data_IF_955512652816
#
_entry.id   IF_955512652816
#
_cell.length_a   1.000
_cell.length_b   1.000
_cell.length_c   1.000
_cell.angle_alpha   90.00
_cell.angle_beta   90.00
_cell.angle_gamma   90.00
#
_symmetry.space_group_name_H-M   'P 1'
#
loop_
_entity.id
_entity.type
_entity.pdbx_description
1 polymer ?
#
# COMPACT_ATOMS: atom_id res chain seq x y z
N UNK A 1 -17.97 -39.73 -13.70
CA UNK A 1 -17.62 -38.56 -13.44
C UNK A 1 -18.62 -38.39 -12.12
N UNK A 2 -18.45 -38.39 -10.47
CA UNK A 2 -19.32 -38.36 -9.66
C UNK A 2 -19.46 -36.95 -9.59
N UNK A 3 -20.76 -36.08 -9.67
CA UNK A 3 -21.07 -34.82 -9.44
C UNK A 3 -20.74 -34.95 -7.87
N UNK A 4 -20.34 -33.79 -7.63
CA UNK A 4 -20.04 -33.10 -5.98
C UNK A 4 -21.33 -32.48 -5.78
N UNK A 5 -21.83 -32.80 -4.10
CA UNK A 5 -22.65 -32.22 -3.92
C UNK A 5 -22.82 -30.53 -3.74
N UNK A 6 -24.18 -30.42 -4.31
CA UNK A 6 -24.27 -28.86 -4.74
C UNK A 6 -23.78 -27.90 -3.60
N UNK A 7 -23.96 -28.95 -1.77
CA UNK A 7 -23.57 -27.98 -0.83
C UNK A 7 -22.66 -27.27 -0.49
N UNK A 8 -21.08 -28.23 -1.01
CA UNK A 8 -19.83 -27.59 -1.14
C UNK A 8 -19.52 -26.29 -1.87
N UNK A 9 -20.19 -26.53 -3.01
CA UNK A 9 -19.74 -25.46 -3.96
C UNK A 9 -20.17 -23.91 -3.63
N UNK A 10 -21.60 -24.53 -2.71
CA UNK A 10 -22.31 -22.77 -2.20
C UNK A 10 -21.49 -22.39 -1.09
N UNK A 11 -21.27 -23.39 -0.27
CA UNK A 11 -20.11 -23.27 1.05
C UNK A 11 -19.30 -22.15 0.50
N UNK A 12 -18.43 -23.03 -0.69
CA UNK A 12 -17.03 -22.30 -0.94
C UNK A 12 -16.93 -20.84 -1.55
N UNK A 13 -18.18 -20.90 -2.87
CA UNK A 13 -18.47 -19.61 -2.99
C UNK A 13 -18.60 -18.97 -1.85
N UNK A 14 -19.81 -18.56 -1.29
CA UNK A 14 -19.62 -18.07 0.12
C UNK A 14 -18.68 -17.80 0.71
N UNK A 15 -17.79 -18.32 1.25
CA UNK A 15 -16.51 -18.29 1.71
C UNK A 15 -15.32 -17.60 0.78
N UNK A 16 -15.13 -17.99 -0.45
CA UNK A 16 -14.56 -17.34 -1.69
C UNK A 16 -14.92 -15.44 -1.31
N UNK A 17 -16.43 -15.56 -1.32
CA UNK A 17 -16.76 -14.11 -1.17
C UNK A 17 -16.94 -13.08 -0.06
N UNK A 18 -16.77 -14.00 0.84
CA UNK A 18 -16.69 -13.42 2.14
C UNK A 18 -15.29 -12.98 2.71
N UNK A 19 -14.54 -13.81 2.09
CA UNK A 19 -12.73 -13.62 1.97
C UNK A 19 -12.39 -12.38 1.04
N UNK A 20 -12.84 -12.79 0.18
CA UNK A 20 -13.00 -11.09 -1.06
C UNK A 20 -13.33 -9.92 -0.23
N UNK A 21 -14.45 -10.01 0.59
CA UNK A 21 -14.78 -8.44 0.80
C UNK A 21 -14.13 -8.63 2.83
N UNK A 22 -13.61 -9.30 3.14
CA UNK A 22 -12.68 -8.94 3.75
C UNK A 22 -11.03 -8.80 3.41
N UNK A 23 -10.86 -9.07 2.51
CA UNK A 23 -9.84 -8.74 1.68
C UNK A 23 -9.72 -7.38 1.13
N UNK A 24 -11.14 -6.60 0.58
CA UNK A 24 -11.24 -5.05 0.58
C UNK A 24 -11.04 -4.13 2.04
N UNK A 25 -11.03 -4.66 3.09
CA UNK A 25 -11.37 -4.13 4.65
C UNK A 25 -10.12 -4.15 4.97
N UNK A 26 -9.27 -5.59 4.77
CA UNK A 26 -7.91 -5.42 5.47
C UNK A 26 -7.02 -4.94 4.07
N UNK A 27 -6.59 -4.08 4.08
CA UNK A 27 -5.61 -3.61 3.12
C UNK A 27 -4.53 -3.44 2.67
N UNK A 28 -4.17 -4.15 2.41
CA UNK A 28 -2.76 -5.43 1.87
C UNK A 28 -3.00 -6.41 0.91
N UNK A 29 -3.43 -6.19 -0.30
CA UNK A 29 -3.31 -7.33 -1.45
C UNK A 29 -2.68 -8.25 -1.33
N UNK A 30 -1.38 -8.52 -0.72
CA UNK A 30 -0.01 -9.66 -1.01
C UNK A 30 -0.57 -10.38 0.44
N UNK A 31 -1.12 -9.79 1.34
CA UNK A 31 -1.79 -10.64 2.82
C UNK A 31 -2.02 -11.87 2.33
N UNK A 32 -3.02 -11.48 0.89
CA UNK A 32 -4.02 -12.05 0.30
C UNK A 32 -3.39 -13.51 -0.89
N UNK A 33 -3.01 -12.58 -1.48
CA UNK A 33 -1.83 -13.37 -2.45
C UNK A 33 -1.29 -14.62 -1.66
N UNK A 34 -0.81 -15.42 -0.76
CA UNK A 34 -0.24 -16.20 0.08
C UNK A 34 -1.20 -16.97 0.41
N UNK A 35 -2.19 -16.44 0.58
CA UNK A 35 -3.64 -17.91 0.47
C UNK A 35 -3.69 -18.60 -0.99
N UNK A 36 -4.10 -19.43 -0.72
CA UNK A 36 -4.92 -20.01 -1.41
C UNK A 36 -5.79 -21.14 -1.08
N UNK A 37 -7.31 -21.34 -1.45
CA UNK A 37 -8.24 -22.03 -1.17
C UNK A 37 -8.51 -23.07 -1.60
N UNK A 38 -8.77 -24.66 -1.51
CA UNK A 38 -8.75 -25.33 -2.59
C UNK A 38 -10.31 -26.75 -1.98
N UNK A 39 -10.33 -26.95 -3.13
CA UNK A 39 -11.23 -28.44 -2.53
C UNK A 39 -10.61 -28.98 -1.74
N UNK A 40 -11.43 -29.96 -1.08
CA UNK A 40 -11.18 -31.54 -0.44
C UNK A 40 -10.25 -32.51 -1.78
N UNK A 41 -9.51 -32.64 -0.90
CA UNK A 41 -9.10 -33.78 -1.55
C UNK A 41 -8.10 -33.27 -2.70
N UNK A 42 -7.81 -31.59 -3.16
CA UNK A 42 -7.22 -31.13 -4.27
C UNK A 42 -5.46 -30.85 -3.76
N UNK A 43 -4.69 -31.77 -4.17
CA UNK A 43 -3.06 -31.33 -3.68
C UNK A 43 -3.06 -29.74 -4.07
N UNK A 44 -2.32 -28.57 -3.73
CA UNK A 44 -2.12 -27.39 -3.61
C UNK A 44 -0.89 -27.30 -5.25
N UNK A 45 -1.21 -26.82 -6.06
CA UNK A 45 -0.31 -27.50 -7.17
C UNK A 45 1.22 -26.63 -6.66
N UNK A 46 1.87 -27.37 -6.57
CA UNK A 46 3.55 -27.32 -6.67
C UNK A 46 4.00 -26.53 -7.72
N UNK A 47 3.66 -26.22 -8.98
CA UNK A 47 4.05 -25.96 -10.36
C UNK A 47 3.56 -24.69 -10.43
N UNK A 48 3.30 -23.45 -9.44
CA UNK A 48 3.25 -22.24 -9.98
C UNK A 48 4.50 -21.49 -10.55
N UNK A 49 4.79 -20.75 -11.22
CA UNK A 49 5.98 -19.89 -12.19
C UNK A 49 6.52 -19.41 -10.67
N UNK A 50 6.06 -18.85 -9.73
CA UNK A 50 6.45 -17.43 -8.51
C UNK A 50 5.78 -18.40 -7.35
N UNK A 51 6.40 -18.64 -6.27
CA UNK A 51 5.95 -18.90 -4.73
C UNK A 51 6.21 -17.97 -3.75
N UNK A 52 5.18 -17.29 -3.48
CA UNK A 52 5.38 -16.20 -2.59
C UNK A 52 5.81 -16.87 -0.79
N UNK A 53 6.71 -16.57 -0.03
CA UNK A 53 6.17 -17.47 1.68
C UNK A 53 6.88 -15.77 1.87
N UNK A 54 5.77 -15.75 3.06
CA UNK A 54 5.84 -15.21 4.22
C UNK A 54 6.97 -15.53 5.38
N UNK A 55 7.72 -14.50 5.59
CA UNK A 55 8.85 -14.89 6.42
C UNK A 55 8.39 -14.64 7.78
N UNK A 56 9.01 -15.73 8.80
CA UNK A 56 9.06 -16.02 10.18
C UNK A 56 9.86 -15.89 11.06
N UNK A 57 10.41 -15.03 12.22
CA UNK A 57 11.52 -15.14 13.02
C UNK A 57 11.44 -16.12 14.12
N UNK A 58 12.36 -16.52 14.41
CA UNK A 58 12.17 -17.26 15.81
C UNK A 58 11.56 -16.43 16.94
N UNK A 59 10.75 -16.67 17.67
CA UNK A 59 9.81 -16.00 18.57
C UNK A 59 8.75 -15.35 18.54
N UNK A 60 8.61 -15.09 17.36
CA UNK A 60 7.33 -14.69 16.50
C UNK A 60 5.93 -15.64 16.93
N UNK A 61 4.94 -14.63 17.35
CA UNK A 61 3.61 -14.83 17.24
C UNK A 61 2.89 -14.51 16.25
N UNK A 62 2.13 -15.38 15.49
CA UNK A 62 1.00 -14.70 14.32
C UNK A 62 -0.27 -15.55 14.30
N UNK A 63 -1.35 -14.45 14.25
CA UNK A 63 -2.69 -15.36 13.88
C UNK A 63 -2.80 -15.12 12.34
N UNK A 64 -3.44 -16.77 12.06
CA UNK A 64 -3.92 -16.88 11.10
C UNK A 64 -5.69 -16.41 11.13
N UNK A 65 -6.03 -15.78 9.88
CA UNK A 65 -7.40 -15.49 9.82
C UNK A 65 -7.97 -17.24 9.22
N UNK A 66 -9.04 -18.14 9.63
CA UNK A 66 -10.04 -18.83 9.76
C UNK A 66 -11.02 -18.91 9.12
N UNK A 67 -11.65 -17.73 8.91
CA UNK A 67 -13.35 -17.46 8.51
C UNK A 67 -14.11 -16.80 9.86
N UNK A 68 -15.46 -16.79 9.54
CA UNK A 68 -15.94 -16.39 10.42
C UNK A 68 -17.46 -17.66 10.44
N UNK A 69 -17.10 -18.63 10.04
CA UNK A 69 -17.84 -20.01 10.05
C UNK A 69 -17.00 -21.04 11.23
N UNK A 70 -18.45 -21.10 11.96
CA UNK A 70 -17.69 -22.41 12.99
C UNK A 70 -16.78 -23.09 12.73
N UNK A 71 -15.50 -22.39 13.00
CA UNK A 71 -14.13 -22.90 12.98
C UNK A 71 -13.94 -24.06 14.24
N UNK A 72 -14.59 -24.53 14.93
CA UNK A 72 -14.90 -25.71 15.71
C UNK A 72 -13.84 -26.48 15.50
N UNK A 73 -14.36 -27.21 14.34
CA UNK A 73 -13.12 -28.43 13.32
C UNK A 73 -12.58 -27.98 12.27
N UNK A 74 -11.16 -27.60 12.58
CA UNK A 74 -10.15 -27.36 11.94
C UNK A 74 -8.89 -28.40 11.93
N UNK A 75 -8.60 -28.67 11.03
CA UNK A 75 -7.08 -29.69 10.50
C UNK A 75 -6.12 -29.13 10.00
N UNK A 76 -5.32 -29.22 11.14
CA UNK A 76 -3.87 -28.15 10.47
C UNK A 76 -3.00 -29.47 10.36
N UNK A 77 -2.13 -29.05 8.68
CA UNK A 77 -1.18 -30.24 8.62
C UNK A 77 -0.08 -29.06 7.91
N UNK A 78 1.42 -29.84 8.83
CA UNK A 78 2.49 -28.72 8.44
C UNK A 78 3.11 -29.84 7.37
N UNK A 79 3.62 -29.11 6.49
CA UNK A 79 4.43 -29.85 5.33
C UNK A 79 5.59 -29.07 4.38
N UNK A 80 7.17 -30.04 4.34
CA UNK A 80 7.78 -29.31 3.73
C UNK A 80 7.88 -29.37 2.04
N UNK A 81 8.84 -28.48 1.87
CA UNK A 81 8.52 -28.43 0.41
C UNK A 81 9.82 -29.59 -0.14
N UNK A 82 10.37 -30.56 0.92
CA UNK A 82 11.28 -31.48 0.39
C UNK A 82 10.96 -32.54 1.28
N UNK A 83 10.59 -33.51 1.39
CA UNK A 83 10.28 -34.74 2.21
C UNK A 83 11.52 -35.15 3.00
N UNK A 84 11.29 -34.73 3.97
CA UNK A 84 12.66 -34.57 5.25
C UNK A 84 12.20 -35.37 6.76
N UNK A 85 11.79 -36.42 7.16
CA UNK A 85 11.51 -36.87 8.73
C UNK A 85 12.35 -35.77 9.58
N UNK A 86 13.40 -35.52 9.90
CA UNK A 86 14.27 -34.92 10.51
C UNK A 86 13.68 -33.39 10.26
N UNK A 87 13.73 -32.53 9.14
CA UNK A 87 13.40 -31.33 9.12
C UNK A 87 12.03 -30.82 9.31
N UNK A 88 11.14 -32.37 9.46
CA UNK A 88 9.29 -31.97 9.70
C UNK A 88 9.24 -31.89 11.09
N UNK A 89 10.22 -32.73 11.55
CA UNK A 89 10.07 -33.29 13.29
C UNK A 89 10.49 -31.65 13.83
N UNK A 90 11.75 -31.24 13.23
CA UNK A 90 12.27 -29.56 14.17
C UNK A 90 11.13 -28.56 13.42
N UNK A 91 10.96 -28.34 12.38
CA UNK A 91 9.65 -27.79 12.38
C UNK A 91 8.78 -28.14 13.33
N UNK A 92 8.17 -28.86 13.37
CA UNK A 92 7.22 -29.39 14.54
C UNK A 92 7.38 -28.61 15.87
N UNK A 93 8.75 -29.23 16.15
CA UNK A 93 9.62 -28.11 17.47
C UNK A 93 9.19 -27.21 17.47
N UNK A 94 9.76 -26.10 16.53
CA UNK A 94 9.21 -24.93 16.57
C UNK A 94 8.19 -24.27 16.35
N UNK A 95 7.37 -24.52 15.71
CA UNK A 95 5.71 -24.47 15.55
C UNK A 95 4.96 -24.93 17.11
N UNK A 96 5.72 -25.66 17.74
CA UNK A 96 5.04 -25.78 19.43
C UNK A 96 3.87 -26.58 18.46
N UNK A 97 2.83 -26.02 19.55
CA UNK A 97 1.42 -26.93 19.46
C UNK A 97 0.62 -27.03 18.62
N UNK A 98 0.97 -26.21 17.43
CA UNK A 98 0.15 -26.28 16.30
C UNK A 98 0.82 -27.44 14.57
N UNK A 99 1.51 -28.41 15.51
CA UNK A 99 2.24 -29.18 14.85
C UNK A 99 2.64 -30.39 15.57
N UNK A 100 2.04 -31.31 14.92
CA UNK A 100 2.01 -32.99 15.49
C UNK A 100 2.60 -33.82 14.63
N UNK A 101 3.68 -34.80 15.05
CA UNK A 101 3.70 -36.08 13.86
C UNK A 101 2.80 -36.66 13.43
N UNK A 102 1.55 -36.52 14.27
CA UNK A 102 1.11 -37.68 13.88
C UNK A 102 -0.05 -36.48 13.08
N UNK A 103 -0.42 -35.25 13.05
CA UNK A 103 -0.65 -34.87 11.77
C UNK A 103 -2.30 -34.27 11.99
N UNK A 104 -2.90 -34.32 13.15
CA UNK A 104 -3.89 -34.11 13.66
C UNK A 104 -4.26 -32.85 15.20
N UNK A 105 -4.19 -32.02 14.97
CA UNK A 105 -4.36 -31.01 16.37
C UNK A 105 -5.74 -30.32 16.00
N UNK A 106 -6.76 -30.40 17.46
CA UNK A 106 -7.75 -30.15 17.94
C UNK A 106 -7.29 -28.63 17.87
N UNK A 107 -8.12 -27.87 17.10
CA UNK A 107 -8.02 -26.23 17.35
C UNK A 107 -8.76 -25.39 17.99
N UNK A 108 -9.66 -26.10 18.23
CA UNK A 108 -11.03 -25.36 19.66
C UNK A 108 -10.53 -24.01 20.84
N UNK A 109 -9.09 -24.56 21.34
CA UNK A 109 -8.37 -24.40 21.92
C UNK A 109 -7.30 -23.30 21.47
N UNK A 110 -7.32 -22.67 20.63
CA UNK A 110 -5.94 -21.87 19.58
C UNK A 110 -6.77 -20.69 19.28
N UNK A 111 -8.06 -21.01 18.90
CA UNK A 111 -8.90 -19.79 18.23
C UNK A 111 -9.51 -18.41 19.21
N UNK A 112 -8.71 -17.63 18.38
CA UNK A 112 -9.14 -16.45 19.38
C UNK A 112 -10.41 -15.37 18.20
N UNK A 113 -10.82 -14.88 18.79
CA UNK A 113 -12.18 -13.79 18.04
C UNK A 113 -11.64 -12.22 18.39
N UNK A 114 -11.71 -11.95 17.31
CA UNK A 114 -11.35 -10.05 17.47
C UNK A 114 -12.63 -9.33 17.23
N UNK A 115 -12.94 -8.66 18.44
CA UNK A 115 -14.22 -7.88 18.34
C UNK A 115 -14.53 -6.96 17.31
N UNK A 116 -13.57 -6.36 16.47
CA UNK A 116 -13.71 -5.45 15.55
C UNK A 116 -13.85 -6.07 13.75
N UNK A 117 -14.01 -7.76 13.96
CA UNK A 117 -14.12 -7.68 12.50
C UNK A 117 -14.91 -9.16 12.14
N UNK A 118 -16.44 -8.87 12.35
CA UNK A 118 -17.50 -10.03 12.78
C UNK A 118 -17.15 -11.34 13.38
N UNK A 119 -16.49 -11.51 14.66
CA UNK A 119 -16.55 -12.99 15.07
C UNK A 119 -15.30 -13.40 14.30
N UNK A 120 -14.43 -13.10 13.33
CA UNK A 120 -13.53 -13.36 12.89
C UNK A 120 -12.71 -14.37 13.74
N UNK A 121 -12.27 -15.78 13.31
CA UNK A 121 -11.53 -17.15 14.16
C UNK A 121 -10.60 -16.71 13.73
N UNK A 122 -9.47 -16.92 14.33
CA UNK A 122 -7.82 -16.98 14.14
C UNK A 122 -6.79 -18.21 14.77
N UNK A 123 -6.49 -18.57 14.08
CA UNK A 123 -5.70 -19.35 14.76
C UNK A 123 -4.10 -18.71 15.25
N UNK A 124 -3.74 -18.85 16.27
CA UNK A 124 -2.15 -18.12 16.50
C UNK A 124 -1.04 -19.01 16.90
N UNK A 125 -0.08 -19.12 15.96
CA UNK A 125 1.06 -19.69 15.36
C UNK A 125 2.23 -18.85 16.47
N UNK A 126 2.80 -19.59 17.37
CA UNK A 126 3.51 -19.03 17.79
C UNK A 126 5.24 -20.17 17.34
N UNK A 127 6.01 -19.27 16.86
CA UNK A 127 7.74 -19.66 16.49
C UNK A 127 8.62 -19.76 17.71
N UNK A 128 8.77 -20.82 18.43
CA UNK A 128 9.55 -21.11 19.72
C UNK A 128 10.95 -20.68 19.12
N UNK A 129 11.75 -19.39 20.20
CA UNK A 129 12.85 -19.39 20.12
C UNK A 129 14.09 -20.05 20.49
N UNK A 130 14.29 -21.00 20.28
CA UNK A 130 15.04 -22.33 20.67
C UNK A 130 16.23 -22.16 19.73
N UNK A 131 16.79 -21.14 19.13
CA UNK A 131 17.62 -20.62 17.93
C UNK A 131 19.18 -21.70 18.34
N UNK A 132 19.56 -21.93 19.64
CA UNK A 132 21.03 -22.30 19.73
C UNK A 132 20.97 -23.48 19.41
N UNK A 133 19.84 -24.51 20.23
CA UNK A 133 19.89 -25.70 19.35
C UNK A 133 19.33 -26.00 18.52
N UNK A 134 19.11 -25.31 17.72
CA UNK A 134 18.84 -25.44 16.24
C UNK A 134 19.52 -25.08 14.95
N UNK A 135 20.39 -24.38 15.57
CA UNK A 135 21.53 -23.68 14.56
C UNK A 135 22.64 -25.00 14.23
N UNK A 136 23.17 -25.71 15.13
CA UNK A 136 24.17 -26.65 14.16
C UNK A 136 23.55 -27.72 13.84
N UNK A 137 22.23 -27.80 13.55
CA UNK A 137 21.39 -29.06 12.84
C UNK A 137 20.97 -28.25 11.56
N UNK A 138 20.63 -27.14 11.48
CA UNK A 138 20.28 -26.57 9.87
C UNK A 138 21.49 -26.05 9.38
N UNK A 139 22.17 -26.83 8.42
CA UNK A 139 22.59 -26.82 7.28
C UNK A 139 22.45 -25.31 6.07
N UNK A 140 21.47 -24.76 6.47
CA UNK A 140 20.42 -23.83 6.11
C UNK A 140 20.14 -22.78 6.77
N UNK A 141 19.96 -21.83 6.18
CA UNK A 141 19.60 -19.89 6.71
C UNK A 141 18.28 -20.37 6.99
N UNK A 142 17.71 -21.26 6.28
CA UNK A 142 15.65 -21.15 6.29
C UNK A 142 14.99 -22.41 6.60
N UNK A 143 14.05 -22.71 6.90
CA UNK A 143 13.13 -23.56 6.58
C UNK A 143 11.90 -23.10 5.94
N UNK A 144 11.77 -24.17 4.90
CA UNK A 144 10.16 -23.40 4.15
C UNK A 144 9.28 -24.48 3.98
N UNK A 145 8.04 -24.10 4.69
CA UNK A 145 7.24 -24.82 4.57
C UNK A 145 5.50 -24.37 4.13
N UNK A 146 4.37 -25.12 4.44
CA UNK A 146 3.46 -24.74 4.22
C UNK A 146 2.61 -25.08 5.18
N UNK A 147 1.21 -24.66 5.67
CA UNK A 147 0.13 -25.35 6.20
C UNK A 147 -1.10 -25.22 5.67
N UNK A 148 -1.46 -26.29 5.65
CA UNK A 148 -2.74 -26.85 5.33
C UNK A 148 -3.85 -26.97 6.57
N UNK A 149 -4.94 -25.89 6.32
CA UNK A 149 -5.50 -26.12 7.34
C UNK A 149 -7.02 -26.32 6.76
N UNK A 150 -7.42 -27.62 6.77
CA UNK A 150 -9.01 -28.45 6.58
C UNK A 150 -9.79 -28.49 7.64
N UNK A 151 -11.24 -26.79 6.78
CA UNK A 151 -12.36 -26.58 7.94
C UNK A 151 -13.16 -27.23 7.35
N UNK A 152 -13.71 -27.85 8.33
CA UNK A 152 -14.68 -28.96 8.90
C UNK A 152 -14.95 -30.03 7.45
N UNK A 153 -13.73 -30.27 6.93
CA UNK A 153 -13.82 -30.90 5.96
C UNK A 153 -14.03 -30.50 4.66
N UNK A 154 -14.60 -29.41 4.38
CA UNK A 154 -15.63 -28.83 3.38
C UNK A 154 -14.47 -27.87 2.12
N UNK A 155 -13.29 -27.37 2.74
CA UNK A 155 -11.84 -26.93 1.70
C UNK A 155 -10.47 -26.53 2.63
N UNK A 156 -9.71 -26.74 2.30
CA UNK A 156 -8.09 -27.03 2.37
C UNK A 156 -7.93 -25.14 2.59
N UNK A 157 -7.29 -24.81 3.09
CA UNK A 157 -6.36 -23.02 3.49
C UNK A 157 -5.23 -23.77 3.67
N UNK A 158 -4.45 -22.72 2.42
CA UNK A 158 -2.75 -23.19 2.09
C UNK A 158 -2.37 -21.64 2.56
N UNK A 159 -1.60 -21.87 3.35
CA UNK A 159 -0.51 -20.74 3.88
C UNK A 159 1.07 -21.24 3.88
N UNK A 160 1.61 -20.35 3.12
CA UNK A 160 3.45 -20.52 2.47
C UNK A 160 4.56 -19.43 3.62
N UNK A 161 5.10 -20.56 4.74
CA UNK A 161 6.27 -19.37 5.22
C UNK A 161 7.35 -20.11 5.17
N UNK A 162 8.33 -19.16 5.68
CA UNK A 162 9.64 -19.99 5.81
C UNK A 162 10.59 -18.95 6.82
N UNK A 163 10.70 -19.62 8.25
CA UNK A 163 11.31 -19.66 8.91
C UNK A 163 12.91 -19.37 8.82
N UNK A 164 13.44 -17.98 9.13
CA UNK A 164 14.42 -17.29 8.61
C UNK A 164 15.28 -17.35 10.22
N UNK A 165 16.95 -17.78 10.21
CA UNK A 165 17.54 -17.97 11.08
C UNK A 165 18.61 -17.74 11.17
N UNK A 166 19.22 -16.37 9.88
CA UNK A 166 20.27 -15.83 9.60
C UNK A 166 20.63 -14.74 10.06
N UNK A 167 20.04 -13.98 11.50
CA UNK A 167 21.08 -13.34 12.31
C UNK A 167 19.87 -13.00 13.28
N UNK A 168 21.02 -13.11 14.90
CA UNK A 168 20.30 -12.77 16.10
C UNK A 168 19.62 -11.56 16.31
N UNK A 169 19.40 -10.58 14.93
CA UNK A 169 18.38 -9.15 15.24
C UNK A 169 17.37 -9.83 14.38
N UNK A 170 16.89 -10.77 13.92
CA UNK A 170 15.44 -10.92 13.40
C UNK A 170 14.39 -9.58 12.93
N UNK A 171 15.06 -8.98 12.00
CA UNK A 171 13.78 -7.89 11.45
C UNK A 171 12.72 -8.65 11.52
N UNK A 172 11.57 -8.32 12.64
CA UNK A 172 10.54 -8.62 11.97
C UNK A 172 9.60 -9.05 11.04
N UNK A 173 8.75 -10.40 10.79
CA UNK A 173 8.38 -10.11 9.21
C UNK A 173 6.93 -9.23 9.59
N UNK A 174 6.78 -8.66 10.49
CA UNK A 174 5.45 -7.95 10.84
C UNK A 174 5.96 -6.81 9.44
N UNK A 175 4.28 -5.89 9.30
CA UNK A 175 4.38 -4.86 9.14
C UNK A 175 5.14 -3.90 10.53
N UNK A 176 6.75 -3.64 10.03
CA UNK A 176 6.89 -2.13 10.63
C UNK A 176 5.87 -1.09 11.32
N UNK A 177 6.36 -0.61 12.16
CA UNK A 177 5.66 0.62 12.22
C UNK A 177 5.21 1.47 11.41
N UNK A 178 4.85 2.32 11.42
CA UNK A 178 4.26 3.18 10.58
C UNK A 178 5.23 4.76 10.77
N UNK A 179 6.41 4.71 9.42
CA UNK A 179 7.23 6.05 9.62
C UNK A 179 6.88 6.85 8.82
N UNK A 180 6.87 8.34 9.48
CA UNK A 180 6.27 9.68 8.90
C UNK A 180 7.29 10.07 8.35
N UNK A 181 7.18 10.65 7.26
CA UNK A 181 7.61 11.88 6.67
C UNK A 181 6.98 12.79 5.74
N UNK A 182 7.36 14.33 6.05
CA UNK A 182 6.75 15.40 5.55
C UNK A 182 7.80 16.38 4.46
N UNK A 183 7.22 16.90 3.43
CA UNK A 183 7.92 18.35 3.09
C UNK A 183 8.62 19.29 4.18
N UNK A 184 9.41 19.78 4.08
CA UNK A 184 10.03 20.84 4.91
C UNK A 184 8.84 21.88 4.93
N UNK A 185 8.61 22.50 6.44
CA UNK A 185 7.60 23.45 6.63
C UNK A 185 6.23 23.66 6.19
N UNK A 186 5.68 22.36 5.96
CA UNK A 186 4.42 21.76 5.76
C UNK A 186 3.48 22.64 6.16
N UNK A 187 3.42 23.27 7.44
CA UNK A 187 2.72 24.41 7.93
C UNK A 187 2.39 25.59 7.25
N UNK A 188 3.81 25.95 6.17
CA UNK A 188 3.14 26.77 5.07
C UNK A 188 2.66 26.45 4.01
N UNK A 189 2.18 25.10 3.74
CA UNK A 189 1.56 25.00 2.76
C UNK A 189 -0.09 25.40 2.80
N UNK A 190 -0.33 26.08 1.72
CA UNK A 190 -1.76 26.73 1.48
C UNK A 190 -2.94 26.00 1.39
N UNK A 191 -3.90 26.15 1.91
CA UNK A 191 -5.51 25.28 2.03
C UNK A 191 -6.48 26.18 0.52
N UNK A 192 -5.79 26.25 -0.24
CA UNK A 192 -7.07 26.76 -1.12
C UNK A 192 -8.10 26.08 -1.22
N UNK A 193 -9.03 26.76 -1.78
CA UNK A 193 -10.50 25.52 -2.21
C UNK A 193 -10.83 26.13 -3.85
N UNK A 194 -11.23 25.12 -4.28
CA UNK A 194 -12.30 25.24 -5.66
C UNK A 194 -13.81 25.77 -5.66
N UNK A 195 -13.06 27.12 -6.61
CA UNK A 195 -14.06 28.74 -6.16
C UNK A 195 -14.89 28.25 -7.90
N UNK A 196 -16.03 29.01 -7.82
CA UNK A 196 -16.92 29.71 -8.90
C UNK A 196 -16.64 30.73 -9.71
N UNK A 197 -15.68 30.65 -10.77
CA UNK A 197 -15.64 32.00 -11.96
C UNK A 197 -16.65 32.58 -12.13
N UNK A 198 -16.56 33.48 -12.32
CA UNK A 198 -17.43 34.63 -13.16
C UNK A 198 -18.62 33.85 -14.27
N UNK A 199 -17.72 32.72 -14.92
CA UNK A 199 -18.48 31.94 -16.32
C UNK A 199 -19.77 31.39 -15.39
N UNK A 200 -19.69 31.09 -14.19
CA UNK A 200 -20.48 30.15 -13.55
C UNK A 200 -19.96 28.60 -13.26
N UNK A 201 -18.43 28.86 -13.83
CA UNK A 201 -17.85 26.98 -14.10
C UNK A 201 -17.14 27.35 -13.08
N UNK A 202 -16.37 25.83 -12.24
CA UNK A 202 -15.51 25.82 -11.09
C UNK A 202 -13.74 26.11 -11.60
N UNK A 203 -13.03 26.77 -10.91
CA UNK A 203 -11.62 26.61 -11.42
C UNK A 203 -11.15 25.37 -11.48
N UNK A 204 -11.43 24.34 -10.57
CA UNK A 204 -10.99 22.86 -11.19
C UNK A 204 -9.58 22.30 -10.14
N UNK A 205 -9.80 21.43 -9.85
CA UNK A 205 -8.89 20.23 -9.22
C UNK A 205 -7.44 20.66 -9.50
N UNK A 206 -6.89 20.87 -10.32
CA UNK A 206 -5.94 20.64 -11.33
C UNK A 206 -5.34 22.24 -10.88
N UNK A 207 -5.72 23.34 -11.43
CA UNK A 207 -5.14 24.86 -11.08
C UNK A 207 -4.92 24.80 -9.45
N UNK A 208 -5.77 24.30 -8.84
CA UNK A 208 -6.05 24.80 -7.31
C UNK A 208 -4.71 24.18 -6.83
N UNK A 209 -4.52 22.56 -6.75
CA UNK A 209 -3.32 22.08 -6.62
C UNK A 209 -2.02 22.21 -6.92
N UNK A 210 -1.96 22.85 -8.60
CA UNK A 210 -0.80 23.91 -8.82
C UNK A 210 -0.63 25.23 -7.69
N UNK A 211 -1.48 25.83 -7.90
CA UNK A 211 -1.53 26.59 -7.13
C UNK A 211 -1.02 26.60 -5.60
N UNK A 212 -1.48 26.23 -4.92
CA UNK A 212 -0.89 25.32 -3.29
C UNK A 212 0.62 25.44 -3.55
N UNK A 213 0.83 24.39 -4.59
CA UNK A 213 2.10 24.11 -4.58
C UNK A 213 3.34 24.90 -4.83
N UNK A 214 3.00 26.04 -5.91
CA UNK A 214 3.59 27.16 -6.19
C UNK A 214 3.78 28.29 -5.00
N UNK A 215 2.11 28.27 -4.35
CA UNK A 215 2.64 29.55 -3.30
C UNK A 215 2.93 28.48 -2.21
N UNK A 216 3.21 27.87 -2.11
CA UNK A 216 4.26 26.65 -0.67
C UNK A 216 5.65 27.07 -1.42
N UNK A 217 5.88 27.26 -2.18
CA UNK A 217 7.47 27.63 -2.75
C UNK A 217 7.20 29.10 -2.35
N UNK A 218 7.04 29.78 -2.61
CA UNK A 218 6.15 31.13 -2.53
C UNK A 218 6.84 31.56 -0.89
N UNK A 219 5.83 31.06 -0.38
CA UNK A 219 5.87 31.28 1.04
C UNK A 219 7.42 31.10 1.86
N UNK A 220 7.75 29.43 2.06
CA UNK A 220 8.89 28.79 2.08
C UNK A 220 10.14 30.06 1.79
N UNK A 221 9.94 30.63 0.47
CA UNK A 221 11.31 31.56 0.27
C UNK A 221 11.18 32.69 0.54
N UNK A 222 9.76 33.45 1.01
CA UNK A 222 9.72 34.74 1.41
C UNK A 222 10.17 34.10 3.06
N UNK A 223 10.26 33.49 3.69
CA UNK A 223 10.48 33.19 5.03
C UNK A 223 11.96 32.68 5.48
N UNK A 224 12.14 32.18 4.47
CA UNK A 224 13.44 31.41 4.56
C UNK A 224 14.59 31.41 3.43
N UNK A 225 14.34 32.08 2.23
CA UNK A 225 14.93 32.77 1.18
C UNK A 225 14.58 31.58 -0.21
N UNK A 226 15.46 32.34 -1.20
CA UNK A 226 15.51 32.45 -2.33
C UNK A 226 15.36 31.15 -2.66
N UNK A 227 16.00 30.20 -2.30
CA UNK A 227 16.39 28.30 -2.65
C UNK A 227 14.93 27.90 -2.89
N UNK A 228 13.97 28.31 -2.14
CA UNK A 228 12.71 27.75 -2.62
C UNK A 228 11.83 28.26 -3.49
N UNK A 229 12.05 29.64 -4.36
CA UNK A 229 11.33 30.40 -5.12
C UNK A 229 12.32 31.02 -5.47
N UNK A 230 12.78 31.65 -6.87
CA UNK A 230 13.40 33.31 -7.06
C UNK A 230 12.03 33.94 -7.48
N UNK A 231 10.99 33.91 -7.69
CA UNK A 231 10.26 34.91 -7.82
C UNK A 231 8.54 34.93 -6.98
N UNK A 232 9.12 35.51 -5.49
CA UNK A 232 8.34 35.45 -4.47
C UNK A 232 6.69 35.98 -5.54
N UNK A 233 5.53 35.17 -4.57
CA UNK A 233 4.33 35.96 -4.96
C UNK A 233 4.06 37.28 -4.69
N UNK A 234 3.46 38.20 -5.67
CA UNK A 234 3.44 39.48 -6.20
C UNK A 234 1.81 39.88 -6.22
N UNK A 235 1.78 40.18 -4.85
CA UNK A 235 0.08 40.55 -4.04
C UNK A 235 -0.92 40.42 -4.87
N UNK A 236 -1.29 41.71 -5.97
CA UNK A 236 -2.49 41.75 -7.08
C UNK A 236 -3.01 40.30 -7.63
N UNK A 237 -2.10 39.59 -8.13
CA UNK A 237 -2.29 38.63 -8.97
C UNK A 237 -1.88 37.19 -9.05
N UNK A 238 -0.93 37.16 -7.50
CA UNK A 238 0.11 36.37 -7.44
C UNK A 238 0.91 36.25 -8.40
N UNK A 239 1.25 36.88 -9.39
CA UNK A 239 2.24 37.16 -10.53
C UNK A 239 2.54 38.98 -10.83
N UNK A 240 1.71 39.87 -10.48
CA UNK A 240 2.01 41.05 -10.46
C UNK A 240 2.06 41.97 -8.96
N UNK A 241 2.64 42.98 -9.10
CA UNK A 241 3.00 43.70 -7.73
C UNK A 241 4.33 42.85 -7.11
N UNK A 242 4.25 44.08 -6.17
CA UNK A 242 5.60 43.63 -5.23
C UNK A 242 5.71 42.25 -4.77
N UNK A 243 7.12 41.92 -4.65
CA UNK A 243 7.85 40.94 -3.87
C UNK A 243 7.59 40.90 -2.70
N UNK A 244 7.51 41.61 -2.05
CA UNK A 244 7.43 42.02 0.10
C UNK A 244 6.25 41.12 0.47
N UNK A 245 5.29 41.06 -1.05
CA UNK A 245 3.47 39.96 -0.26
C UNK A 245 3.99 38.43 0.12
N UNK A 246 3.56 38.06 1.16
CA UNK A 246 3.54 36.61 0.97
C UNK A 246 2.37 36.00 0.83
N UNK A 247 2.46 34.97 0.11
CA UNK A 247 1.03 34.38 -0.58
C UNK A 247 0.23 34.27 0.06
N UNK A 248 -1.12 34.09 0.20
CA UNK A 248 -2.03 34.03 0.70
C UNK A 248 -1.93 32.40 1.42
N UNK A 249 -2.43 31.86 3.12
CA UNK A 249 -2.59 30.55 3.33
C UNK A 249 -4.02 30.45 3.09
N UNK A 250 -5.06 31.13 2.64
CA UNK A 250 -6.16 30.41 2.20
C UNK A 250 -6.81 30.82 0.95
N UNK A 251 -7.89 30.57 0.03
CA UNK A 251 -8.72 31.39 -1.10
C UNK A 251 -8.49 32.65 -0.53
N UNK A 252 -8.40 33.63 -1.59
CA UNK A 252 -9.13 35.14 -1.22
C UNK A 252 -9.21 35.38 -2.95
N UNK A 253 -10.09 36.76 -3.29
CA UNK A 253 -9.74 37.24 -4.50
C UNK A 253 -8.60 37.39 -5.55
N UNK A 254 -7.13 37.43 -4.95
CA UNK A 254 -6.55 37.60 -5.38
C UNK A 254 -5.56 36.00 -5.59
N UNK A 255 -5.95 34.96 -4.81
CA UNK A 255 -5.66 33.22 -5.18
C UNK A 255 -6.76 33.31 -6.21
N UNK A 256 -7.62 33.51 -6.11
CA UNK A 256 -8.67 33.07 -7.43
C UNK A 256 -8.82 33.40 -8.68
N UNK A 257 -7.82 34.74 -8.76
CA UNK A 257 -7.39 35.23 -10.19
C UNK A 257 -6.23 33.88 -10.66
N UNK A 258 -5.33 34.02 -9.34
CA UNK A 258 -4.11 33.28 -9.49
C UNK A 258 -4.21 31.73 -10.30
N UNK A 259 -5.75 30.91 -9.53
CA UNK A 259 -6.24 30.20 -9.96
C UNK A 259 -6.14 29.59 -11.13
N UNK A 260 -7.35 31.19 -11.62
CA UNK A 260 -7.99 31.15 -12.80
C UNK A 260 -6.58 31.28 -13.97
N UNK A 261 -5.91 32.10 -13.61
CA UNK A 261 -4.27 32.26 -14.51
C UNK A 261 -3.55 31.14 -14.78
N UNK A 262 -3.70 30.08 -13.89
CA UNK A 262 -3.05 28.95 -13.97
C UNK A 262 -4.33 27.57 -14.67
N UNK A 263 -5.17 27.58 -15.17
CA UNK A 263 -6.13 26.96 -15.69
C UNK A 263 -5.73 26.80 -16.86
N UNK A 264 -5.44 28.12 -17.37
CA UNK A 264 -5.26 29.16 -19.14
C UNK A 264 -4.24 27.67 -19.92
N UNK A 265 -2.84 27.87 -18.90
CA UNK A 265 -1.60 26.60 -19.93
C UNK A 265 -2.33 25.27 -19.44
N UNK A 266 -3.34 24.95 -18.43
CA UNK A 266 -3.79 23.55 -17.91
C UNK A 266 -4.52 23.21 -18.69
N UNK A 267 -5.36 24.26 -20.25
CA UNK A 267 -6.32 23.93 -20.69
C UNK A 267 -7.58 23.59 -19.74
N UNK A 268 -7.82 24.22 -18.60
CA UNK A 268 -8.96 23.51 -17.94
C UNK A 268 -10.33 24.17 -18.37
N UNK A 269 -11.39 23.14 -18.43
CA UNK A 269 -12.79 23.45 -18.69
C UNK A 269 -13.61 23.34 -18.07
N UNK A 270 -14.18 24.51 -17.48
CA UNK A 270 -15.46 24.53 -16.51
C UNK A 270 -14.94 23.03 -15.25
N UNK A 271 -13.80 23.61 -14.49
CA UNK A 271 -13.15 22.95 -13.63
C UNK A 271 -12.05 20.97 -14.35
N UNK A 272 -12.69 20.77 -15.60
CA UNK A 272 -12.00 19.71 -15.90
C UNK A 272 -10.96 20.41 -16.43
N UNK A 273 -9.92 19.54 -16.16
CA UNK A 273 -8.54 18.82 -17.22
C UNK A 273 -7.98 17.64 -16.80
N UNK A 274 -7.67 17.25 -18.40
CA UNK A 274 -7.09 16.03 -19.17
C UNK A 274 -5.36 15.50 -18.16
N UNK A 275 -5.63 14.77 -17.91
CA UNK A 275 -4.05 14.50 -17.43
C UNK A 275 -2.81 14.93 -17.96
N UNK A 276 -3.06 14.61 -19.26
CA UNK A 276 -2.08 14.84 -20.23
C UNK A 276 -2.07 16.33 -20.42
N UNK A 277 -2.52 17.64 -19.84
CA UNK A 277 -2.15 18.32 -19.63
C UNK A 277 -2.03 18.97 -18.26
N UNK A 278 -1.78 18.48 -16.97
CA UNK A 278 -1.50 18.76 -15.87
C UNK A 278 0.36 19.12 -15.75
N UNK A 279 0.68 18.59 -16.79
CA UNK A 279 1.88 19.10 -17.00
C UNK A 279 2.06 20.78 -17.71
N UNK A 280 1.47 21.25 -18.48
CA UNK A 280 1.42 22.25 -19.17
C UNK A 280 1.93 23.42 -18.42
N UNK A 281 1.91 23.14 -17.02
CA UNK A 281 2.23 23.96 -16.23
C UNK A 281 3.83 24.07 -16.39
N UNK A 282 4.39 24.12 -16.39
CA UNK A 282 6.07 23.50 -16.92
C UNK A 282 6.44 25.12 -17.33
N UNK A 283 6.54 25.37 -18.30
CA UNK A 283 6.81 27.20 -19.15
C UNK A 283 6.19 27.69 -18.42
N UNK A 284 5.08 28.12 -17.64
CA UNK A 284 4.97 29.05 -16.86
C UNK A 284 5.63 28.97 -15.25
N UNK A 285 6.03 28.01 -14.89
CA UNK A 285 7.00 27.93 -13.93
C UNK A 285 7.94 28.22 -13.81
N UNK A 286 8.32 27.47 -14.72
CA UNK A 286 10.12 28.10 -15.35
C UNK A 286 10.02 29.53 -15.37
N UNK A 287 9.15 30.46 -16.19
CA UNK A 287 9.66 31.76 -16.38
C UNK A 287 9.38 32.16 -15.10
N UNK A 288 8.48 31.79 -13.67
CA UNK A 288 8.95 32.24 -12.93
C UNK A 288 9.83 32.24 -12.08
N UNK A 289 10.49 30.46 -12.21
CA UNK A 289 11.61 30.29 -11.02
C UNK A 289 13.01 30.47 -11.69
N UNK A 290 12.66 30.96 -13.23
CA UNK A 290 14.73 30.85 -13.61
C UNK A 290 14.97 29.41 -14.03
N UNK A 291 15.00 28.93 -12.81
CA UNK A 291 15.41 27.21 -13.49
C UNK A 291 13.85 26.47 -12.86
N UNK A 292 14.74 25.14 -12.96
CA UNK A 292 13.46 24.04 -12.40
C UNK A 292 12.34 23.68 -13.49
N UNK A 293 11.99 22.59 -13.05
CA UNK A 293 11.02 21.57 -14.35
C UNK A 293 9.78 21.16 -13.61
N UNK A 294 8.67 21.00 -14.26
CA UNK A 294 7.21 20.32 -13.77
C UNK A 294 7.47 18.76 -14.58
N UNK A 295 7.65 17.89 -13.78
CA UNK A 295 8.31 16.09 -14.17
C UNK A 295 6.66 15.32 -13.75
N UNK A 296 6.65 14.87 -14.95
CA UNK A 296 5.39 13.61 -14.77
C UNK A 296 5.81 12.39 -14.50
N UNK A 297 5.35 11.75 -13.61
CA UNK A 297 5.51 10.28 -13.31
C UNK A 297 4.81 9.26 -14.30
N UNK A 298 5.11 9.06 -14.98
CA UNK A 298 4.67 8.15 -16.43
C UNK A 298 4.32 6.50 -15.82
N UNK A 299 4.74 6.04 -15.24
CA UNK A 299 5.58 4.21 -14.89
C UNK A 299 4.55 4.08 -13.98
N UNK A 300 3.06 3.64 -14.17
CA UNK A 300 1.49 3.00 -13.55
C UNK A 300 1.99 2.15 -12.42
N UNK A 301 3.10 1.75 -12.67
CA UNK A 301 3.63 0.38 -11.66
C UNK A 301 4.38 0.59 -10.52
N UNK A 302 4.71 1.91 -10.87
CA UNK A 302 5.74 2.22 -9.71
C UNK A 302 5.27 3.55 -9.14
N UNK A 303 4.19 4.31 -9.70
CA UNK A 303 3.86 5.52 -9.04
C UNK A 303 3.86 5.53 -7.57
N UNK A 304 3.42 4.89 -6.94
CA UNK A 304 3.27 4.71 -5.66
C UNK A 304 4.71 5.23 -4.65
N UNK A 305 5.64 4.63 -5.32
CA UNK A 305 6.76 4.17 -4.75
C UNK A 305 7.28 5.59 -4.99
N UNK A 306 7.65 5.94 -6.46
CA UNK A 306 8.31 7.14 -6.86
C UNK A 306 7.70 8.36 -5.86
N UNK A 307 6.46 8.73 -6.17
CA UNK A 307 5.74 10.14 -5.63
C UNK A 307 6.19 9.93 -4.12
N UNK A 308 5.86 8.32 -3.18
CA UNK A 308 7.23 8.32 -1.93
C UNK A 308 7.82 8.70 -1.80
N UNK A 309 9.09 8.52 -2.61
CA UNK A 309 10.16 8.98 -2.42
C UNK A 309 10.78 10.18 -2.75
N UNK A 310 10.08 11.09 -3.78
CA UNK A 310 9.55 12.43 -4.01
C UNK A 310 9.19 13.28 -2.12
N UNK A 311 8.44 13.19 -2.05
CA UNK A 311 8.45 13.67 -0.73
C UNK A 311 9.27 13.04 0.64
N UNK A 312 9.84 11.93 0.52
CA UNK A 312 10.71 11.35 1.26
C UNK A 312 12.02 11.66 1.39
N UNK A 313 12.62 11.88 0.43
CA UNK A 313 14.67 11.62 0.08
C UNK A 313 14.09 13.34 -0.59
N UNK A 314 13.43 13.50 -1.57
CA UNK A 314 13.88 15.22 -2.52
C UNK A 314 12.99 15.72 -1.92
N UNK A 315 11.99 15.83 -0.44
CA UNK A 315 11.31 16.98 -0.19
C UNK A 315 10.45 17.86 -0.77
N UNK A 316 9.83 17.49 -2.05
CA UNK A 316 8.78 17.82 -2.90
C UNK A 316 7.58 17.64 -2.63
N UNK A 317 6.78 18.79 -2.27
CA UNK A 317 5.38 17.99 -2.44
C UNK A 317 4.96 17.73 -4.01
N UNK A 318 3.74 16.94 -4.33
CA UNK A 318 3.84 15.95 -5.10
C UNK A 318 1.99 16.41 -5.77
N UNK A 319 2.04 16.67 -7.13
CA UNK A 319 0.35 16.82 -7.58
C UNK A 319 0.38 15.54 -7.57
N UNK A 320 -0.90 14.79 -7.37
CA UNK A 320 -1.70 13.52 -7.61
C UNK A 320 -3.39 13.07 -8.24
N UNK A 321 -3.33 12.88 -9.11
CA UNK A 321 -4.48 11.86 -9.71
C UNK A 321 -4.79 10.91 -9.10
N UNK A 322 -5.84 10.83 -8.44
CA UNK A 322 -6.73 10.00 -7.88
C UNK A 322 -8.60 9.63 -8.61
N UNK A 323 -8.22 8.51 -8.58
CA UNK A 323 -10.47 7.88 -8.45
C UNK A 323 -10.90 8.42 -7.54
N UNK A 324 -11.95 9.39 -7.29
CA UNK A 324 -12.27 9.73 -6.05
C UNK A 324 -14.30 9.05 -6.01
N UNK A 325 -14.77 7.94 -5.11
CA UNK A 325 -15.84 8.03 -5.24
C UNK A 325 -16.72 9.05 -4.38
N UNK A 326 -17.72 9.38 -4.97
CA UNK A 326 -18.62 10.38 -4.18
C UNK A 326 -19.23 9.94 -2.70
N UNK A 327 -19.67 10.75 -1.97
CA UNK A 327 -19.98 10.90 -0.62
C UNK A 327 -21.17 9.68 -0.37
N UNK A 328 -21.88 9.52 -1.49
CA UNK A 328 -22.64 9.16 -2.22
C UNK A 328 -22.94 7.67 -1.76
N UNK A 329 -21.71 6.70 -1.79
CA UNK A 329 -21.67 5.30 -1.55
C UNK A 329 -21.71 5.08 -2.65
N UNK A 330 -22.53 5.25 -3.96
CA UNK A 330 -22.98 4.65 -4.88
C UNK A 330 -21.43 4.52 -6.22
N UNK A 331 -20.66 3.17 -5.68
CA UNK A 331 -19.49 2.81 -6.15
C UNK A 331 -19.24 2.88 -8.30
N UNK A 332 -20.91 3.38 -8.78
CA UNK A 332 -20.91 3.30 -9.99
C UNK A 332 -20.28 4.54 -10.64
N UNK A 333 -19.76 5.63 -10.20
CA UNK A 333 -19.60 6.91 -10.44
C UNK A 333 -17.73 7.19 -10.41
N UNK A 334 -16.81 7.01 -10.89
CA UNK A 334 -15.39 7.21 -10.76
C UNK A 334 -15.01 8.60 -11.53
N UNK A 335 -15.39 9.70 -10.16
CA UNK A 335 -14.97 10.96 -10.75
C UNK A 335 -12.66 10.86 -10.58
N UNK A 336 -12.46 11.57 -11.66
CA UNK A 336 -11.00 11.91 -11.71
C UNK A 336 -10.97 12.91 -10.70
N UNK A 337 -9.91 13.39 -9.74
CA UNK A 337 -9.94 14.36 -8.90
C UNK A 337 -7.56 14.31 -8.81
N UNK A 338 -7.33 15.63 -8.88
CA UNK A 338 -6.09 16.16 -8.35
C UNK A 338 -6.35 16.87 -6.57
N UNK A 339 -4.98 15.87 -6.11
CA UNK A 339 -5.04 16.10 -4.55
C UNK A 339 -3.18 16.44 -4.44
N UNK A 340 -2.99 17.10 -3.39
CA UNK A 340 -1.28 17.57 -3.19
C UNK A 340 -1.31 16.47 -1.81
N UNK A 341 -0.12 16.11 -2.21
CA UNK A 341 0.28 15.27 -1.29
C UNK A 341 1.37 15.68 -0.54
N UNK A 342 1.87 15.37 0.47
CA UNK A 342 2.68 16.34 1.38
C UNK A 342 3.35 15.94 2.51
N UNK A 343 2.62 14.65 3.28
CA UNK A 343 3.31 13.91 3.91
C UNK A 343 2.97 12.41 3.57
N UNK A 344 3.74 11.45 4.19
CA UNK A 344 3.78 10.32 3.49
C UNK A 344 4.10 9.72 4.75
N UNK A 345 3.18 8.73 4.75
CA UNK A 345 3.04 7.34 6.20
C UNK A 345 4.01 5.85 5.40
N UNK A 346 5.40 5.29 5.79
CA UNK A 346 5.34 3.99 5.23
C UNK A 346 5.59 3.09 6.22
N UNK A 347 5.18 2.03 5.49
CA UNK A 347 5.67 0.48 6.80
C UNK A 347 6.40 -0.30 5.81
N UNK A 348 6.86 -1.44 6.36
CA UNK A 348 7.30 -2.09 5.47
C UNK A 348 7.51 -3.64 6.26
N UNK A 349 7.74 -4.81 5.16
CA UNK A 349 7.72 -5.83 5.60
C UNK A 349 8.33 -7.04 4.78
N UNK A 350 8.85 -8.32 5.06
CA UNK A 350 9.96 -9.05 4.60
C UNK A 350 9.09 -10.19 4.17
N UNK A 351 9.14 -10.50 2.95
CA UNK A 351 9.24 -11.91 2.22
C UNK A 351 9.74 -12.51 1.28
N UNK A 352 10.09 -13.89 0.66
CA UNK A 352 10.63 -14.71 0.32
C UNK A 352 10.01 -15.24 -1.08
N UNK A 353 10.57 -14.97 -2.33
CA UNK A 353 9.88 -14.90 -3.18
C UNK A 353 10.65 -16.14 -3.92
N UNK A 354 10.28 -17.27 -4.46
CA UNK A 354 10.95 -18.31 -5.26
C UNK A 354 10.21 -18.54 -7.04
N UNK A 355 11.33 -18.37 -7.82
CA UNK A 355 10.51 -18.39 -8.95
C UNK A 355 11.53 -20.04 -9.52
N UNK A 356 10.87 -20.56 -10.69
CA UNK A 356 11.32 -21.70 -11.57
C UNK A 356 11.76 -20.96 -12.66
N UNK A 357 12.95 -21.03 -12.80
CA UNK A 357 14.30 -20.82 -13.60
C UNK A 357 15.34 -21.52 -14.04
N UNK A 358 14.96 -21.74 -16.07
CA UNK A 358 15.83 -22.66 -16.67
C UNK A 358 14.71 -23.54 -17.49
N UNK A 359 15.55 -24.11 -18.64
CA UNK A 359 14.58 -24.66 -19.79
C UNK A 359 14.29 -26.46 -18.91
N UNK A 360 13.81 -26.92 -19.94
CA UNK A 360 13.53 -28.74 -19.86
C UNK A 360 14.16 -29.50 -18.89
N UNK A 361 15.43 -29.38 -19.70
CA UNK A 361 17.26 -30.36 -19.36
C UNK A 361 17.18 -29.97 -18.04
N UNK A 362 16.94 -28.83 -17.14
CA UNK A 362 17.56 -28.42 -15.73
C UNK A 362 16.79 -27.33 -14.86
N UNK A 363 15.01 -27.18 -14.50
CA UNK A 363 14.72 -26.50 -13.63
C UNK A 363 15.27 -26.20 -12.38
N UNK A 364 15.73 -24.77 -12.21
CA UNK A 364 16.31 -24.61 -10.96
C UNK A 364 15.27 -23.94 -10.59
N UNK A 365 15.26 -23.60 -9.21
CA UNK A 365 14.52 -22.89 -8.14
C UNK A 365 15.07 -21.54 -7.45
N UNK A 366 15.22 -20.51 -8.12
CA UNK A 366 15.75 -19.13 -7.44
C UNK A 366 15.01 -18.44 -6.17
N UNK A 367 15.17 -18.42 -5.19
CA UNK A 367 14.45 -17.86 -3.95
C UNK A 367 15.01 -16.87 -3.63
N UNK A 368 14.52 -15.24 -3.57
CA UNK A 368 15.00 -13.97 -3.31
C UNK A 368 14.62 -13.76 -2.18
N UNK A 369 15.15 -12.92 -1.07
CA UNK A 369 14.45 -12.29 0.04
C UNK A 369 14.24 -10.84 -0.40
N UNK A 370 12.60 -9.88 -0.24
CA UNK A 370 12.37 -9.12 -0.70
C UNK A 370 10.97 -8.33 0.49
N UNK A 371 11.69 -6.77 0.23
CA UNK A 371 10.90 -5.78 1.06
C UNK A 371 9.86 -5.46 0.32
N UNK A 372 8.10 -5.82 1.04
CA UNK A 372 7.43 -5.18 0.27
C UNK A 372 7.50 -3.57 1.25
N UNK A 373 6.46 -2.68 0.89
CA UNK A 373 6.31 -1.30 1.40
C UNK A 373 4.97 -0.97 1.06
N UNK A 374 4.17 -0.69 2.55
CA UNK A 374 2.71 -0.07 1.96
C UNK A 374 3.00 1.55 2.61
N UNK A 375 2.01 2.18 1.39
CA UNK A 375 2.44 3.86 1.55
C UNK A 375 0.74 3.98 2.13
N UNK A 376 0.65 5.34 3.30
CA UNK A 376 -0.14 6.30 3.21
C UNK A 376 0.29 7.41 2.93
N UNK A 377 -0.98 8.33 1.99
CA UNK A 377 -0.81 9.78 1.73
C UNK A 377 -1.32 10.60 2.37
N UNK A 378 -1.19 11.52 2.94
CA UNK A 378 -1.56 12.97 3.28
C UNK A 378 -1.99 13.62 2.43
N UNK A 379 -3.58 13.62 2.16
CA UNK A 379 -3.62 14.27 0.81
C UNK A 379 -4.60 15.89 1.03
N UNK A 380 -4.28 16.58 0.58
CA UNK A 380 -4.87 18.38 0.53
C UNK A 380 -5.84 17.77 -0.74
N UNK A 381 -7.04 18.25 -0.96
CA UNK A 381 -8.59 18.13 -1.49
C UNK A 381 -8.30 19.45 -2.09
N UNK A 382 -7.82 20.59 -2.02
CA UNK A 382 -8.22 21.31 -2.78
C UNK A 382 -9.67 22.39 -2.20
N UNK A 383 -10.06 21.99 -1.14
CA UNK A 383 -11.08 22.27 -0.45
C UNK A 383 -11.16 23.23 0.43
N UNK A 384 -9.97 23.98 0.67
CA UNK A 384 -10.24 24.87 2.06
C UNK A 384 -9.94 23.72 3.25
N UNK A 385 -9.03 22.52 3.17
CA UNK A 385 -8.93 22.30 4.47
C UNK A 385 -10.01 20.89 4.68
N UNK A 386 -10.99 21.13 3.81
CA UNK A 386 -12.32 19.82 4.03
C UNK A 386 -11.53 18.55 3.21
N UNK A 387 -11.62 17.41 4.29
CA UNK A 387 -11.11 16.05 4.08
C UNK A 387 -9.98 15.68 3.72
N UNK A 388 -8.70 16.83 4.12
CA UNK A 388 -7.42 16.62 4.07
C UNK A 388 -7.86 15.81 5.35
N UNK A 389 -6.46 14.49 4.95
CA UNK A 389 -7.05 13.42 5.48
C UNK A 389 -5.24 12.75 5.02
N UNK A 390 -5.11 11.13 6.00
CA UNK A 390 -4.50 10.12 5.65
C UNK A 390 -5.52 9.26 5.09
N UNK A 391 -4.96 9.23 3.28
CA UNK A 391 -5.47 7.88 2.68
C UNK A 391 -4.26 6.74 2.20
N UNK A 392 -4.84 5.24 2.13
CA UNK A 392 -4.17 4.50 1.11
C UNK A 392 -3.38 5.27 -0.07
N UNK A 393 -2.28 5.02 -0.01
CA UNK A 393 -1.56 5.79 -1.49
C UNK A 393 -1.97 5.18 -2.45
N UNK A 394 -3.11 5.78 -3.48
CA UNK A 394 -3.32 5.45 -4.68
C UNK A 394 -3.13 6.89 -5.61
N UNK A 395 -2.59 6.21 -7.21
CA UNK A 395 -2.47 6.75 -7.97
C UNK A 395 -2.89 6.87 -9.10
N UNK A 396 -3.37 7.37 -10.14
CA UNK A 396 -3.57 7.54 -11.90
C UNK A 396 -2.66 8.01 -12.29
N UNK A 397 -2.29 9.37 -12.21
CA UNK A 397 -0.92 10.01 -12.66
C UNK A 397 -0.71 10.67 -11.29
N UNK A 398 0.71 11.18 -11.21
CA UNK A 398 1.67 12.53 -10.48
C UNK A 398 2.72 13.27 -11.07
N UNK A 399 2.64 14.22 -10.81
CA UNK A 399 3.11 15.27 -11.07
C UNK A 399 4.10 16.20 -10.38
N UNK A 400 5.61 16.22 -10.15
CA UNK A 400 6.19 17.00 -8.97
C UNK A 400 6.98 18.21 -10.31
N UNK A 401 6.67 19.64 -9.40
CA UNK A 401 7.66 20.78 -9.88
C UNK A 401 8.69 20.49 -9.05
N UNK A 402 10.01 20.60 -9.55
CA UNK A 402 11.54 20.69 -9.19
C UNK A 402 12.03 21.83 -9.06
N UNK A 403 12.85 22.58 -8.32
CA UNK A 403 13.72 24.01 -8.69
C UNK A 403 15.04 23.75 -9.09
#
# INVERSE_FOLDING_TARGET
MTTLPQDINESLRYFEEEWKRLAKEIRSSYEWKEMSVYRPNKTPPTDKKTTIYKVLTTGESRAIPVGTLDASNVEIKAHLQKNSKKMLSMLCLLLGNICSEGGKINVSRTLRKKKNLDNLNYIKIDVIDDYEFLMPQLNKTSIDFYLQLNVNGKFVVVRRYTISFSSKRGKRSAWSGFTEHSIPYEYLMPDYNQHKMSTGCYSGCTPVGWAQIFAYYDRVAHRYGYRYSTSHWRGKSGVSGYSSYEAPGSLNSEVERYVEALGVPLRTNCGSTTMRNTDNVDAWFRARQGSGKVIWISRSNIIKQQVSLYVIRNKYPVLNSIYWYGSSGDQKTKSGHDVVVTKVKQRSRQYKSCRKVGWWWGRRTKCEGKTEYEYEWYRRMGWGGRKNNWYPASATGAFVAVL
#
